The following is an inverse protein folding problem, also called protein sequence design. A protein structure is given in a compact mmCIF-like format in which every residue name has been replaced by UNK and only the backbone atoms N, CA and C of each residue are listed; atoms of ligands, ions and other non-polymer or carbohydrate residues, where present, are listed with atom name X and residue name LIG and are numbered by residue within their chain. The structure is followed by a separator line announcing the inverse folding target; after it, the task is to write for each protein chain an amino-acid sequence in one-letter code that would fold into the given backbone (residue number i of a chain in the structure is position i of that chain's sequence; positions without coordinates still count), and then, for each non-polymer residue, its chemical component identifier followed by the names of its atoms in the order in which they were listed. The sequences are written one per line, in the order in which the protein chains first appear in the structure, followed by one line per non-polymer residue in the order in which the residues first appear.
data_IF_823478017003
#
_entry.id   IF_823478017003
#
_cell.length_a   1.000
_cell.length_b   1.000
_cell.length_c   1.000
_cell.angle_alpha   90.00
_cell.angle_beta   90.00
_cell.angle_gamma   90.00
#
_symmetry.space_group_name_H-M   'P 1'
#
loop_
_entity.id
_entity.type
_entity.pdbx_description
1 polymer ?
#
# COMPACT_ATOMS: atom_id res chain seq x y z
N UNK A 1 6.47 -4.63 -2.35
CA UNK A 1 5.76 -5.10 -1.31
C UNK A 1 4.80 -4.04 -0.49
N UNK A 2 3.96 -3.84 -0.06
CA UNK A 2 3.37 -2.74 0.93
C UNK A 2 3.15 -2.78 1.91
N UNK A 3 3.63 -2.06 2.98
CA UNK A 3 3.81 -2.18 4.46
C UNK A 3 1.96 -2.66 4.83
N UNK A 4 0.90 -1.94 4.47
CA UNK A 4 -0.29 -1.86 4.77
C UNK A 4 -0.38 -3.54 4.52
N UNK A 5 -0.60 -4.42 3.61
CA UNK A 5 -0.53 -5.55 3.54
C UNK A 5 0.07 -6.33 4.22
N UNK A 6 1.50 -6.43 4.94
CA UNK A 6 2.61 -6.87 5.65
C UNK A 6 1.79 -6.59 7.46
N UNK A 7 1.21 -5.61 7.28
CA UNK A 7 0.47 -5.53 8.78
C UNK A 7 -1.34 -6.22 9.21
N UNK A 8 -2.23 -6.15 8.01
CA UNK A 8 -3.16 -6.78 7.88
C UNK A 8 -2.50 -8.30 8.11
N UNK A 9 -1.11 -9.19 7.22
CA UNK A 9 -1.12 -10.54 7.33
C UNK A 9 -0.70 -11.27 8.93
N UNK A 10 -0.44 -10.15 10.03
CA UNK A 10 0.01 -9.89 10.95
C UNK A 10 -1.08 -10.33 12.21
N UNK A 11 -2.20 -9.95 11.60
CA UNK A 11 -3.49 -10.06 12.73
C UNK A 11 -4.34 -11.52 12.28
N UNK A 12 -5.06 -12.29 12.36
CA UNK A 12 -5.96 -13.65 11.99
C UNK A 12 -6.79 -12.48 11.16
N UNK A 13 -7.55 -11.73 11.56
CA UNK A 13 -8.45 -10.82 10.95
C UNK A 13 -8.00 -10.41 9.89
N UNK A 14 -6.61 -9.89 9.46
CA UNK A 14 -6.48 -8.94 8.53
C UNK A 14 -6.20 -10.03 7.07
N UNK A 15 -5.99 -11.62 7.76
CA UNK A 15 -5.50 -12.66 7.07
C UNK A 15 -6.43 -13.12 6.25
N UNK A 16 -7.54 -13.00 7.15
CA UNK A 16 -9.16 -13.17 6.51
C UNK A 16 -9.47 -12.48 5.35
N UNK A 17 -9.60 -10.86 5.93
CA UNK A 17 -9.58 -10.35 4.75
C UNK A 17 -8.88 -9.59 3.54
N UNK A 18 -7.83 -10.15 3.74
CA UNK A 18 -7.11 -9.98 2.41
C UNK A 18 -6.91 -11.33 2.18
N UNK A 19 -7.17 -12.05 2.23
CA UNK A 19 -7.36 -13.67 1.73
C UNK A 19 -9.34 -13.50 0.59
N UNK A 20 -10.24 -13.22 1.80
CA UNK A 20 -11.25 -12.54 0.97
C UNK A 20 -11.33 -11.56 -0.29
N UNK A 21 -10.35 -10.49 -0.04
CA UNK A 21 -10.19 -9.29 -0.71
C UNK A 21 -9.32 -10.03 -2.39
N UNK A 22 -8.62 -11.02 -2.21
CA UNK A 22 -7.66 -11.86 -3.12
C UNK A 22 -8.51 -12.78 -4.00
N UNK A 23 -9.48 -13.50 -3.29
CA UNK A 23 -10.62 -14.48 -3.98
C UNK A 23 -11.54 -13.28 -4.74
N UNK A 24 -12.06 -12.68 -4.25
CA UNK A 24 -13.04 -11.40 -4.91
C UNK A 24 -12.61 -10.99 -6.39
N UNK A 25 -11.47 -10.77 -6.20
CA UNK A 25 -10.76 -10.19 -7.25
C UNK A 25 -10.25 -11.59 -8.72
N UNK A 26 -9.94 -12.64 -8.02
CA UNK A 26 -9.94 -13.37 -8.52
C UNK A 26 -10.81 -14.56 -9.48
N UNK A 27 -12.22 -14.19 -8.64
CA UNK A 27 -13.19 -14.40 -9.32
C UNK A 27 -13.77 -13.04 -9.96
N UNK A 28 -13.68 -12.41 -9.76
CA UNK A 28 -13.78 -11.23 -10.77
C UNK A 28 -13.37 -11.08 -11.94
N UNK A 29 -12.09 -10.98 -12.17
CA UNK A 29 -11.05 -11.18 -13.47
C UNK A 29 -11.60 -12.96 -13.97
N UNK A 30 -12.21 -13.47 -13.76
CA UNK A 30 -13.03 -14.45 -14.20
C UNK A 30 -13.98 -14.08 -14.70
N UNK A 31 -14.44 -13.77 -14.02
CA UNK A 31 -16.08 -13.05 -14.64
C UNK A 31 -16.06 -11.48 -15.30
N UNK A 32 -15.82 -11.89 -17.09
CA UNK A 32 -15.78 -11.39 -17.71
C UNK A 32 -17.15 -10.06 -18.00
N UNK A 33 -18.38 -10.64 -17.11
CA UNK A 33 -19.50 -10.07 -17.41
C UNK A 33 -19.63 -9.01 -16.65
N UNK A 34 -18.62 -8.55 -15.46
CA UNK A 34 -18.73 -7.23 -14.41
C UNK A 34 -17.23 -5.79 -14.94
N UNK A 35 -17.60 -5.40 -15.29
CA UNK A 35 -16.53 -3.88 -15.33
C UNK A 35 -15.91 -3.93 -13.85
N UNK A 36 -16.45 -3.61 -13.32
CA UNK A 36 -16.57 -2.88 -11.98
C UNK A 36 -16.86 -4.07 -10.55
N UNK A 37 -15.93 -4.27 -9.57
CA UNK A 37 -15.72 -4.62 -8.73
C UNK A 37 -16.39 -4.19 -7.20
N UNK A 38 -17.43 -4.60 -6.94
CA UNK A 38 -17.12 -3.43 -4.91
C UNK A 38 -16.09 -4.25 -3.97
N UNK A 39 -15.72 -3.67 -3.37
CA UNK A 39 -15.00 -4.19 -2.04
C UNK A 39 -15.81 -4.39 -1.05
N UNK A 40 -15.87 -5.47 -0.08
CA UNK A 40 -16.54 -5.21 1.01
C UNK A 40 -16.23 -4.15 1.90
N UNK A 41 -17.74 -3.43 2.78
CA UNK A 41 -17.53 -2.16 3.07
C UNK A 41 -16.65 -2.22 4.30
N UNK A 42 -16.49 -3.56 5.08
CA UNK A 42 -16.09 -4.18 6.54
C UNK A 42 -14.39 -4.04 6.08
N UNK A 43 -14.13 -4.40 4.80
CA UNK A 43 -12.63 -4.34 4.65
C UNK A 43 -12.33 -3.17 4.72
N UNK A 44 -10.35 -3.25 5.09
CA UNK A 44 -9.67 -2.00 5.13
C UNK A 44 -9.60 -1.23 3.98
N UNK A 45 -10.04 -0.04 3.38
CA UNK A 45 -9.53 0.34 2.39
C UNK A 45 -8.27 0.74 1.53
N UNK A 46 -7.11 0.45 2.48
CA UNK A 46 -5.77 0.37 2.10
C UNK A 46 -5.51 -1.08 1.40
N UNK A 47 -6.47 -1.69 2.13
CA UNK A 47 -5.77 -3.27 1.67
C UNK A 47 -6.24 -3.67 0.12
N UNK A 48 -7.77 -3.42 -0.04
CA UNK A 48 -8.66 -3.31 -1.22
C UNK A 48 -7.57 -2.35 -2.43
N UNK A 49 -7.43 -1.38 -1.91
CA UNK A 49 -6.49 -0.46 -3.07
C UNK A 49 -5.24 -1.89 -3.01
N UNK A 50 -4.44 -1.65 -2.27
CA UNK A 50 -3.09 -2.44 -2.66
C UNK A 50 -3.22 -4.16 -3.22
N UNK A 51 -4.36 -5.24 -3.10
CA UNK A 51 -4.64 -6.30 -3.26
C UNK A 51 -5.59 -5.92 -5.33
N UNK A 52 -5.92 -4.89 -5.04
CA UNK A 52 -6.63 -4.18 -6.48
C UNK A 52 -5.62 -3.78 -7.91
N UNK A 53 -4.55 -3.26 -7.27
CA UNK A 53 -3.33 -2.38 -7.55
C UNK A 53 -2.17 -3.76 -8.07
N UNK A 54 -2.14 -4.81 -7.67
CA UNK A 54 -1.40 -6.15 -7.67
C UNK A 54 -1.75 -7.06 -8.22
N UNK A 55 -3.00 -6.23 -9.09
CA UNK A 55 -3.63 -7.36 -10.15
C UNK A 55 -4.04 -6.82 -11.60
N UNK A 56 -3.26 -5.09 -11.18
CA UNK A 56 -3.73 -4.01 -12.17
C UNK A 56 -5.20 -3.50 -12.65
N UNK A 57 -5.90 -3.94 -11.57
CA UNK A 57 -6.96 -2.95 -11.52
C UNK A 57 -7.12 -1.50 -10.81
N UNK A 58 -7.54 -0.56 -11.42
CA UNK A 58 -7.99 0.68 -10.90
C UNK A 58 -9.04 0.51 -10.27
N UNK A 59 -8.57 1.21 -8.72
CA UNK A 59 -9.30 1.40 -7.50
C UNK A 59 -9.71 2.85 -7.47
N UNK A 60 -10.82 3.00 -6.58
CA UNK A 60 -11.06 4.07 -6.32
C UNK A 60 -12.03 4.26 -5.30
N UNK A 61 -12.32 5.05 -3.95
CA UNK A 61 -12.19 4.88 -2.67
C UNK A 61 -13.72 6.09 -2.90
N UNK A 62 -14.93 5.66 -2.61
CA UNK A 62 -16.42 6.17 -2.58
C UNK A 62 -15.97 6.89 -0.52
N UNK A 63 -16.12 7.90 -0.79
CA UNK A 63 -16.15 9.11 0.45
C UNK A 63 -18.03 9.26 0.59
N UNK A 64 -18.45 8.37 1.22
CA UNK A 64 -20.05 8.38 1.62
C UNK A 64 -20.15 9.70 2.92
N UNK A 65 -19.09 10.43 3.15
CA UNK A 65 -19.32 11.43 4.20
C UNK A 65 -20.78 11.91 4.36
N UNK A 66 -21.24 12.78 3.48
CA UNK A 66 -22.82 13.07 3.38
C UNK A 66 -24.03 12.16 4.07
N UNK A 67 -23.40 10.60 3.99
CA UNK A 67 -24.59 10.02 4.69
C UNK A 67 -24.22 8.88 5.80
N UNK A 68 -23.03 9.27 6.21
CA UNK A 68 -22.66 8.72 7.30
C UNK A 68 -22.16 7.59 7.30
N UNK A 69 -22.17 6.79 6.01
CA UNK A 69 -21.58 5.27 5.83
C UNK A 69 -19.91 5.03 5.44
N UNK A 70 -19.61 3.98 6.09
CA UNK A 70 -18.43 3.76 5.35
C UNK A 70 -18.20 3.34 4.03
N UNK A 71 -16.67 4.54 4.36
CA UNK A 71 -16.26 4.90 2.75
C UNK A 71 -16.14 3.07 1.93
N UNK A 72 -16.83 2.69 0.92
CA UNK A 72 -16.46 2.41 0.34
C UNK A 72 -15.82 2.08 -0.93
N UNK A 73 -14.64 0.66 -1.38
CA UNK A 73 -13.84 0.82 -2.23
C UNK A 73 -14.10 0.13 -3.63
N UNK A 74 -13.94 0.57 -4.61
CA UNK A 74 -14.45 -0.20 -5.78
C UNK A 74 -13.01 -0.21 -7.02
N UNK A 75 -13.09 -1.40 -7.80
CA UNK A 75 -11.99 -1.69 -8.42
C UNK A 75 -12.45 -1.94 -10.02
N UNK A 76 -11.90 -1.08 -10.85
CA UNK A 76 -12.33 -0.92 -12.18
C UNK A 76 -11.55 -2.00 -12.69
N UNK A 77 -11.82 -2.90 -13.81
CA UNK A 77 -10.95 -3.50 -14.86
C UNK A 77 -10.22 -2.96 -16.08
N UNK A 78 -8.97 -2.82 -15.98
CA UNK A 78 -8.41 -2.24 -16.94
C UNK A 78 -7.54 -3.24 -18.05
N UNK A 79 -6.87 -3.06 -19.28
CA UNK A 79 -6.20 -3.72 -20.13
C UNK A 79 -4.85 -4.23 -19.37
N UNK A 80 -4.71 -3.69 -18.09
CA UNK A 80 -3.76 -4.26 -17.35
C UNK A 80 -4.14 -5.26 -16.93
N UNK A 81 -5.38 -5.74 -16.34
CA UNK A 81 -5.59 -6.49 -15.45
C UNK A 81 -5.14 -8.04 -16.00
N UNK A 82 -4.92 -8.66 -15.08
CA UNK A 82 -4.55 -9.93 -15.48
C UNK A 82 -4.07 -10.93 -13.91
N UNK A 83 -4.67 -12.17 -14.21
CA UNK A 83 -4.44 -13.15 -13.07
C UNK A 83 -2.99 -13.55 -12.56
N UNK A 84 -2.47 -13.19 -11.86
CA UNK A 84 -1.19 -13.87 -11.09
C UNK A 84 -1.28 -15.45 -10.71
N UNK A 85 -0.57 -16.25 -11.40
CA UNK A 85 -0.56 -17.74 -10.83
C UNK A 85 -0.25 -17.99 -9.45
N UNK A 86 0.05 -16.50 -8.64
CA UNK A 86 0.48 -17.00 -7.30
C UNK A 86 -0.33 -15.83 -6.60
N UNK A 87 -0.77 -16.70 -5.55
CA UNK A 87 -1.65 -15.94 -4.40
C UNK A 87 -0.79 -14.53 -3.60
N UNK A 88 -1.16 -13.31 -3.96
CA UNK A 88 0.05 -12.39 -2.91
C UNK A 88 -0.48 -12.94 -1.39
N UNK A 89 -1.16 -13.79 -0.89
CA UNK A 89 -1.07 -13.95 0.78
C UNK A 89 0.32 -14.90 0.90
N UNK A 90 0.34 -15.66 -0.39
CA UNK A 90 2.01 -16.43 -0.66
C UNK A 90 3.64 -16.23 -0.81
N UNK A 91 3.36 -14.80 -1.68
CA UNK A 91 4.07 -14.29 -2.16
C UNK A 91 4.56 -13.18 -0.70
N UNK A 92 3.86 -12.89 0.07
CA UNK A 92 4.04 -11.62 1.17
C UNK A 92 4.03 -12.18 2.43
N UNK A 93 4.22 -13.78 2.72
CA UNK A 93 4.26 -14.58 3.76
C UNK A 93 5.83 -14.65 3.79
N UNK A 94 6.20 -14.81 2.58
CA UNK A 94 7.75 -15.07 2.04
C UNK A 94 8.43 -13.92 2.54
N UNK A 95 8.19 -12.75 2.10
CA UNK A 95 8.54 -11.58 2.28
C UNK A 95 8.71 -10.88 3.34
N UNK A 96 7.47 -10.98 4.37
CA UNK A 96 7.38 -10.28 5.47
C UNK A 96 8.23 -11.57 6.28
N UNK A 97 8.66 -12.62 6.60
CA UNK A 97 9.46 -13.76 6.99
C UNK A 97 10.80 -12.94 6.69
N UNK A 98 11.11 -12.46 5.57
CA UNK A 98 12.76 -12.24 5.41
C UNK A 98 12.84 -10.67 5.87
N UNK A 99 11.90 -9.83 5.98
CA UNK A 99 11.68 -8.49 6.79
C UNK A 99 12.07 -8.68 7.83
N UNK A 100 11.25 -9.70 8.65
CA UNK A 100 11.05 -9.77 10.07
C UNK A 100 12.32 -10.25 10.58
N UNK A 101 13.62 -11.61 9.80
CA UNK A 101 14.64 -11.74 9.92
C UNK A 101 15.67 -10.86 9.54
N UNK A 102 14.96 -9.51 8.76
CA UNK A 102 16.28 -8.30 8.12
C UNK A 102 15.76 -7.32 8.91
N UNK A 103 14.89 -7.09 10.11
CA UNK A 103 14.54 -6.24 10.61
C UNK A 103 15.05 -6.16 12.70
N UNK A 104 15.69 -6.51 12.69
CA UNK A 104 17.12 -6.46 14.11
C UNK A 104 18.05 -5.07 13.83
N UNK A 105 17.96 -3.98 14.08
CA UNK A 105 19.03 -3.48 13.68
C UNK A 105 18.81 -1.79 14.08
N UNK A 106 19.65 -1.32 15.25
CA UNK A 106 19.20 -0.04 16.08
C UNK A 106 18.78 1.49 15.35
N UNK A 107 18.20 2.22 16.26
CA UNK A 107 18.75 3.93 16.24
C UNK A 107 18.37 4.62 14.96
N UNK A 108 17.94 5.80 14.65
CA UNK A 108 18.63 6.66 15.77
C UNK A 108 16.96 8.03 16.09
N UNK A 109 16.93 7.89 17.03
CA UNK A 109 17.13 9.47 18.19
C UNK A 109 18.00 10.43 17.71
N UNK A 110 17.84 11.65 16.81
CA UNK A 110 19.10 12.62 16.91
C UNK A 110 18.02 13.50 16.26
N UNK A 111 17.80 14.38 17.55
CA UNK A 111 18.69 16.22 17.38
C UNK A 111 18.12 16.97 16.17
N UNK A 112 17.47 17.98 16.52
CA UNK A 112 17.51 19.08 15.65
C UNK A 112 18.39 20.04 16.32
N UNK A 113 19.36 20.19 15.77
CA UNK A 113 20.11 21.45 15.70
C UNK A 113 20.63 22.54 14.54
N UNK A 114 20.25 23.84 14.48
CA UNK A 114 20.55 24.78 13.26
C UNK A 114 21.69 24.53 13.18
N UNK A 115 22.62 24.22 12.16
CA UNK A 115 23.30 25.05 10.61
C UNK A 115 24.02 25.55 11.58
N UNK A 116 25.66 25.32 12.28
CA UNK A 116 26.67 26.34 11.65
C UNK A 116 26.80 26.84 10.56
N UNK A 117 26.77 28.26 10.18
CA UNK A 117 26.79 29.03 9.11
C UNK A 117 28.61 29.52 8.75
N UNK A 118 29.01 28.63 7.82
CA UNK A 118 29.90 28.66 7.11
C UNK A 118 30.34 29.73 6.01
N UNK A 119 30.64 30.67 6.08
CA UNK A 119 31.02 31.63 5.17
C UNK A 119 32.36 31.81 5.47
N UNK A 120 33.15 31.06 4.37
CA UNK A 120 34.69 31.36 3.56
C UNK A 120 34.91 32.92 3.73
N UNK A 121 36.08 33.12 3.87
CA UNK A 121 36.73 34.66 3.49
C UNK A 121 37.11 34.94 1.89
N UNK A 122 36.58 36.00 1.81
CA UNK A 122 37.30 36.27 0.38
C UNK A 122 37.56 37.88 0.73
N UNK A 123 39.17 38.11 1.07
CA UNK A 123 39.85 39.13 0.76
C UNK A 123 40.19 39.16 -0.45
N UNK A 124 40.30 40.03 -1.09
CA UNK A 124 41.13 41.25 -2.32
C UNK A 124 40.71 42.24 -3.03
N UNK A 125 41.09 43.39 -2.84
CA UNK A 125 41.31 44.67 -4.01
C UNK A 125 40.23 45.54 -4.19
N UNK A 126 40.47 46.71 -4.00
CA UNK A 126 40.70 48.01 -4.81
C UNK A 126 40.64 49.11 -3.81
N UNK A 127 42.02 49.54 -3.88
CA UNK A 127 42.75 50.38 -4.90
C UNK A 127 41.68 52.27 -5.00
N UNK A 128 42.72 52.92 -4.22
CA UNK A 128 41.98 54.68 -4.46
C UNK A 128 42.04 55.13 -3.19
#
# INVERSE_FOLDING_TARGET
VDPALLQALQTPHGRAAVGELEKCVVEFIKDSSKDVLEFPADSQAALAHRVAQAYGLQTSTIDNADTGAAPRVIGKRTEHTRLRCMRLTLIDEATARAREQAGAGPRVTATSGPKLLLKRPTGMERGG
#
